data_IF_795656625600
#
_entry.id   IF_795656625600
#
_cell.length_a   1.000
_cell.length_b   1.000
_cell.length_c   1.000
_cell.angle_alpha   90.00
_cell.angle_beta   90.00
_cell.angle_gamma   90.00
#
_symmetry.space_group_name_H-M   'P 1'
#
loop_
_entity.id
_entity.type
_entity.pdbx_description
1 polymer ?
#
# COMPACT_ATOMS: atom_id res chain seq x y z
N UNK A 1 -10.14 4.50 -0.31
CA UNK A 1 -8.51 4.13 0.13
C UNK A 1 -7.76 3.67 -0.98
N UNK A 2 -6.69 5.00 -1.18
CA UNK A 2 -5.61 4.88 -2.05
C UNK A 2 -4.52 5.42 -0.82
N UNK A 3 -4.94 5.94 -0.07
CA UNK A 3 -3.95 6.77 1.33
C UNK A 3 -3.94 6.36 2.02
N UNK A 4 -4.24 4.90 2.28
CA UNK A 4 -3.74 4.32 4.13
C UNK A 4 -2.21 3.80 4.10
N UNK A 5 -1.91 4.06 5.34
CA UNK A 5 -0.31 3.65 5.16
C UNK A 5 -0.37 2.82 6.50
N UNK A 6 0.14 1.90 6.92
CA UNK A 6 0.53 0.87 7.93
C UNK A 6 1.90 1.67 8.39
N UNK A 7 2.07 2.33 9.72
CA UNK A 7 3.59 2.75 9.95
C UNK A 7 4.47 1.29 10.48
N UNK A 8 4.95 1.33 10.28
CA UNK A 8 6.94 -0.03 10.82
C UNK A 8 7.45 1.42 11.34
N UNK A 9 7.39 1.38 13.17
CA UNK A 9 8.64 1.84 13.72
C UNK A 9 9.95 0.63 13.78
N UNK A 10 10.57 0.96 13.41
CA UNK A 10 12.22 0.06 13.60
C UNK A 10 13.36 1.13 14.36
N UNK A 11 13.46 0.42 15.26
CA UNK A 11 14.61 1.13 16.21
C UNK A 11 15.83 -0.50 15.67
N UNK A 12 16.85 0.67 15.40
CA UNK A 12 18.28 -0.24 14.77
C UNK A 12 19.51 0.06 15.87
N UNK A 13 20.09 -0.76 16.09
CA UNK A 13 21.34 -0.49 17.11
C UNK A 13 22.59 0.25 16.36
N UNK A 14 22.31 0.22 15.46
CA UNK A 14 23.52 0.54 14.52
C UNK A 14 23.31 1.68 13.85
N UNK A 15 21.94 2.22 13.25
CA UNK A 15 21.45 3.57 13.43
C UNK A 15 20.97 4.53 14.51
N UNK A 16 21.79 5.50 14.23
CA UNK A 16 21.38 6.52 15.80
C UNK A 16 20.08 6.92 15.57
N UNK A 17 19.47 7.10 15.01
CA UNK A 17 18.05 7.45 14.83
C UNK A 17 17.08 6.65 14.07
N UNK A 18 16.01 6.54 15.32
CA UNK A 18 14.66 5.69 14.50
C UNK A 18 14.47 5.75 13.36
N UNK A 19 13.70 4.81 12.31
CA UNK A 19 13.38 5.18 10.64
C UNK A 19 11.70 4.04 10.93
N UNK A 20 11.19 4.72 9.95
CA UNK A 20 9.30 4.53 9.71
C UNK A 20 10.18 3.77 8.08
N UNK A 21 8.87 2.87 8.04
CA UNK A 21 8.95 2.39 6.85
C UNK A 21 7.32 2.41 6.85
N UNK A 22 6.36 3.15 5.57
CA UNK A 22 5.46 3.22 5.20
C UNK A 22 4.84 2.03 4.70
N UNK A 23 3.57 1.45 4.93
CA UNK A 23 3.18 -0.24 4.09
C UNK A 23 1.85 0.43 3.31
N UNK A 24 1.38 -0.13 2.65
CA UNK A 24 0.63 -0.02 1.77
C UNK A 24 -0.21 -0.69 2.21
N UNK A 25 -1.60 -0.03 2.79
CA UNK A 25 -2.51 -0.89 3.06
C UNK A 25 -3.62 -1.23 1.93
N UNK A 26 -3.25 -0.65 0.63
CA UNK A 26 -4.06 -0.73 -0.50
C UNK A 26 -3.00 -2.24 -1.39
N UNK A 27 -2.15 -1.88 -1.15
CA UNK A 27 -0.99 -2.66 -2.34
C UNK A 27 -0.06 -3.57 -1.86
N UNK A 28 0.27 -3.38 -0.20
CA UNK A 28 1.35 -4.60 0.38
C UNK A 28 2.62 -3.71 0.06
N UNK A 29 3.19 -2.79 -0.12
CA UNK A 29 4.20 -2.16 -0.44
C UNK A 29 4.60 -0.90 0.42
N UNK A 30 5.93 -0.94 0.35
CA UNK A 30 7.29 0.11 0.49
C UNK A 30 6.67 1.32 -0.36
N UNK A 31 6.45 2.17 0.32
CA UNK A 31 6.73 3.79 -0.01
C UNK A 31 7.88 4.07 -0.05
N UNK A 32 8.75 4.31 -1.62
CA UNK A 32 10.06 4.64 -1.75
C UNK A 32 10.41 6.03 -2.30
N UNK A 33 12.06 6.17 -1.77
CA UNK A 33 12.09 7.34 -2.92
C UNK A 33 12.91 6.51 -3.70
N UNK A 34 13.54 7.04 -5.19
CA UNK A 34 14.25 6.87 -6.21
C UNK A 34 15.14 7.59 -6.61
N UNK A 35 16.29 7.54 -7.08
CA UNK A 35 17.00 8.88 -7.57
C UNK A 35 16.62 9.51 -8.91
N UNK A 36 15.05 8.46 -9.46
CA UNK A 36 14.52 8.59 -10.72
C UNK A 36 14.25 10.13 -10.59
N UNK A 37 14.13 11.34 -11.45
CA UNK A 37 13.79 12.42 -11.64
C UNK A 37 12.05 12.20 -11.43
N UNK A 38 11.56 12.58 -10.86
CA UNK A 38 10.15 12.68 -11.03
C UNK A 38 9.44 13.66 -11.80
N UNK A 39 8.07 13.67 -12.56
CA UNK A 39 7.93 14.34 -13.63
C UNK A 39 7.11 15.62 -12.43
N UNK A 40 7.72 16.51 -13.17
CA UNK A 40 7.38 17.91 -11.76
C UNK A 40 8.41 18.52 -10.83
N UNK A 41 9.81 17.62 -11.10
CA UNK A 41 10.35 17.53 -10.73
C UNK A 41 11.12 16.97 -9.11
N UNK A 42 11.90 17.20 -8.22
CA UNK A 42 12.83 16.08 -7.26
C UNK A 42 12.67 14.77 -7.87
N UNK A 43 12.55 14.21 -6.37
CA UNK A 43 12.67 12.30 -6.71
C UNK A 43 11.58 11.92 -7.03
N UNK A 44 11.40 10.68 -7.40
CA UNK A 44 10.39 9.99 -7.82
C UNK A 44 10.29 9.17 -6.64
N UNK A 45 8.60 9.15 -6.00
CA UNK A 45 7.93 8.48 -5.40
C UNK A 45 7.43 7.31 -5.70
N UNK A 46 7.52 5.74 -5.58
CA UNK A 46 6.85 4.62 -5.96
C UNK A 46 6.52 3.41 -4.88
N UNK A 47 6.13 2.36 -4.94
CA UNK A 47 5.32 1.48 -4.16
C UNK A 47 6.56 0.44 -4.45
N UNK A 48 7.35 -0.03 -3.60
CA UNK A 48 7.86 -1.39 -3.98
C UNK A 48 7.71 -2.36 -2.72
N UNK A 49 8.37 -3.62 -3.41
CA UNK A 49 8.23 -4.70 -1.81
C UNK A 49 9.62 -4.68 -1.11
N UNK A 50 9.70 -4.86 0.08
CA UNK A 50 11.03 -5.11 0.72
C UNK A 50 12.15 -5.84 -0.10
N UNK A 51 12.95 -5.46 -0.03
CA UNK A 51 14.32 -5.45 -0.67
C UNK A 51 15.33 -5.60 0.37
N UNK A 52 16.29 -6.08 0.60
CA UNK A 52 17.26 -6.09 1.44
C UNK A 52 18.29 -5.56 0.72
N UNK A 53 18.70 -5.61 -0.38
CA UNK A 53 19.49 -4.90 -1.19
C UNK A 53 19.92 -3.22 -1.40
N UNK A 54 18.40 -2.94 -1.58
CA UNK A 54 18.16 -1.32 -1.24
C UNK A 54 17.23 -1.06 -0.68
N UNK A 55 17.22 -1.71 1.16
CA UNK A 55 16.73 -1.05 1.96
C UNK A 55 16.26 0.38 2.39
N UNK A 56 17.52 1.26 2.65
CA UNK A 56 17.74 2.69 2.22
C UNK A 56 16.40 3.20 1.89
N UNK A 57 16.18 3.00 0.51
CA UNK A 57 15.12 3.78 -0.21
C UNK A 57 13.99 4.01 0.28
N UNK A 58 13.24 2.77 1.07
CA UNK A 58 11.94 2.83 1.74
C UNK A 58 12.20 3.75 3.38
N UNK A 59 13.10 3.98 3.62
CA UNK A 59 13.34 5.00 4.99
C UNK A 59 12.92 6.03 5.32
N UNK A 60 11.75 6.20 6.18
CA UNK A 60 11.28 7.74 6.64
C UNK A 60 11.70 8.29 8.08
N UNK A 61 11.81 9.34 7.97
CA UNK A 61 11.99 10.25 9.40
C UNK A 61 10.56 11.24 9.49
N UNK A 62 9.95 10.89 10.60
CA UNK A 62 8.68 12.13 10.41
C UNK A 62 9.60 12.81 11.85
N UNK A 63 9.14 14.88 11.36
CA UNK A 63 9.77 16.10 12.24
C UNK A 63 8.28 16.45 12.14
N UNK A 64 7.97 16.90 13.97
CA UNK A 64 6.93 17.41 13.95
C UNK A 64 7.05 18.99 13.77
N UNK A 65 6.13 19.57 13.18
CA UNK A 65 6.00 20.74 12.14
C UNK A 65 6.28 21.72 13.48
N UNK A 66 6.26 23.04 13.23
CA UNK A 66 6.86 24.27 14.25
C UNK A 66 5.17 24.44 14.80
N UNK A 67 4.60 24.07 14.85
CA UNK A 67 2.41 24.00 14.78
C UNK A 67 2.45 23.36 15.72
N UNK A 68 3.14 21.88 15.38
CA UNK A 68 2.70 20.66 16.24
C UNK A 68 1.90 19.71 16.02
N UNK A 69 1.13 20.34 15.03
CA UNK A 69 -0.35 19.62 14.37
C UNK A 69 -0.06 18.63 13.31
N UNK A 70 1.11 18.86 12.48
CA UNK A 70 1.28 18.56 11.53
C UNK A 70 3.13 17.63 11.24
N UNK A 71 3.01 16.98 10.19
CA UNK A 71 4.23 16.53 10.06
C UNK A 71 5.13 16.78 8.98
N UNK A 72 6.97 16.36 9.20
CA UNK A 72 7.04 16.02 7.54
C UNK A 72 7.79 14.92 7.67
N UNK A 73 7.59 14.15 6.32
CA UNK A 73 7.99 13.14 6.02
C UNK A 73 9.33 13.13 5.40
N UNK A 74 10.53 13.33 6.03
CA UNK A 74 11.71 13.31 5.58
C UNK A 74 13.14 11.85 4.89
N UNK A 75 13.30 12.33 3.74
CA UNK A 75 13.83 10.71 3.16
C UNK A 75 15.01 10.34 3.54
N UNK A 76 15.36 9.30 3.94
CA UNK A 76 16.66 9.21 4.43
C UNK A 76 18.16 9.35 3.80
N UNK A 77 17.95 9.52 2.24
CA UNK A 77 19.20 10.68 0.99
C UNK A 77 18.75 11.43 1.43
N UNK A 78 17.80 12.45 2.03
CA UNK A 78 17.79 13.69 2.40
C UNK A 78 16.41 14.35 1.60
N UNK A 79 15.81 15.35 1.76
CA UNK A 79 14.72 15.95 1.45
C UNK A 79 13.32 15.49 2.09
N UNK A 80 12.39 16.12 1.58
CA UNK A 80 10.79 16.16 2.20
C UNK A 80 9.87 15.91 1.50
N UNK A 81 8.99 14.61 1.93
CA UNK A 81 7.74 14.05 1.05
C UNK A 81 6.86 15.59 0.55
N UNK A 82 6.07 15.10 -0.96
CA UNK A 82 6.10 16.62 -1.29
C UNK A 82 4.83 16.17 -2.25
N UNK A 83 3.70 16.95 -1.55
CA UNK A 83 2.29 16.82 -2.83
C UNK A 83 2.60 17.45 -3.82
N UNK A 84 2.31 17.17 -5.23
CA UNK A 84 2.37 17.72 -6.51
C UNK A 84 0.79 18.33 -6.82
N UNK A 85 1.27 19.88 -6.89
CA UNK A 85 0.39 20.72 -6.87
C UNK A 85 0.02 21.38 -8.40
N UNK A 86 -1.16 21.21 -8.67
CA UNK A 86 -1.64 21.47 -10.06
C UNK A 86 -0.99 23.08 -10.77
N UNK A 87 -0.56 23.56 -9.61
CA UNK A 87 0.23 24.76 -10.22
C UNK A 87 1.93 24.80 -11.24
N UNK A 88 1.97 23.91 -10.54
CA UNK A 88 3.02 23.28 -11.21
C UNK A 88 3.51 22.66 -12.96
N UNK A 89 2.77 21.48 -13.22
CA UNK A 89 2.16 21.14 -14.39
C UNK A 89 0.47 20.65 -14.67
N UNK A 90 -0.27 21.63 -15.55
CA UNK A 90 -1.94 20.88 -15.19
C UNK A 90 -1.86 19.76 -16.02
N UNK A 91 -1.04 19.32 -16.35
CA UNK A 91 -1.38 17.12 -16.98
C UNK A 91 -1.05 16.67 -16.31
N UNK A 92 -0.27 16.40 -14.74
CA UNK A 92 0.35 15.79 -13.83
C UNK A 92 -0.15 15.96 -12.61
N UNK A 93 -0.89 13.90 -12.38
CA UNK A 93 -1.83 13.74 -11.75
C UNK A 93 -0.78 14.25 -10.16
N UNK A 94 -1.98 14.37 -8.94
CA UNK A 94 -1.89 14.76 -7.70
C UNK A 94 -1.24 13.48 -6.91
N UNK A 95 0.36 13.27 -7.08
CA UNK A 95 1.05 12.28 -6.58
C UNK A 95 2.08 12.99 -5.80
N UNK A 96 3.14 12.28 -5.08
CA UNK A 96 3.91 12.71 -4.18
C UNK A 96 5.42 12.53 -4.89
N UNK A 97 6.54 13.60 -4.69
CA UNK A 97 7.58 13.88 -4.91
C UNK A 97 8.69 14.09 -3.64
N UNK A 98 9.87 13.39 -3.37
CA UNK A 98 10.70 13.98 -2.55
C UNK A 98 11.32 15.05 -2.80
N UNK A 99 11.71 16.47 -2.20
CA UNK A 99 11.86 17.65 -2.64
C UNK A 99 13.10 17.99 -1.63
N UNK A 100 14.38 18.51 -1.89
CA UNK A 100 15.05 19.47 -1.40
C UNK A 100 15.00 20.79 -1.39
N UNK A 101 13.99 21.48 -0.77
CA UNK A 101 14.07 22.97 -1.04
C UNK A 101 14.96 23.83 -0.64
N UNK A 102 15.82 23.02 0.84
CA UNK A 102 16.28 23.58 1.65
C UNK A 102 14.95 24.39 3.04
N UNK A 103 13.67 24.45 2.54
CA UNK A 103 12.71 25.13 3.09
C UNK A 103 11.68 24.32 3.14
N UNK A 104 11.04 24.15 3.99
CA UNK A 104 9.83 23.34 4.29
C UNK A 104 8.45 23.91 3.91
N UNK A 105 7.84 23.78 2.67
CA UNK A 105 6.59 24.39 2.77
C UNK A 105 5.37 23.81 2.84
N UNK A 106 4.20 24.71 2.60
CA UNK A 106 2.39 23.88 3.15
C UNK A 106 2.59 22.52 2.33
N UNK A 107 2.91 22.36 0.85
CA UNK A 107 2.68 20.97 0.35
C UNK A 107 3.74 20.00 1.24
N UNK A 108 4.71 19.77 2.11
CA UNK A 108 5.17 18.83 2.19
C UNK A 108 4.83 18.85 3.91
N UNK A 109 3.57 19.64 4.69
CA UNK A 109 3.25 19.59 5.88
C UNK A 109 2.15 18.33 5.55
N UNK A 110 1.85 17.14 6.38
CA UNK A 110 1.24 16.30 6.48
C UNK A 110 0.39 16.05 7.64
N UNK A 111 -0.90 15.86 7.53
CA UNK A 111 -1.99 15.20 9.40
C UNK A 111 -1.79 14.04 9.45
N UNK A 112 -1.43 13.14 10.14
CA UNK A 112 -2.08 12.37 10.42
C UNK A 112 -3.38 11.97 11.10
N UNK A 113 -4.27 11.06 10.33
CA UNK A 113 -5.64 10.81 10.80
C UNK A 113 -4.97 8.91 11.30
N UNK A 114 -5.62 8.76 12.43
CA UNK A 114 -5.64 7.32 12.74
C UNK A 114 -7.02 7.11 12.21
N UNK A 115 -6.70 5.54 11.46
CA UNK A 115 -7.86 4.61 10.91
C UNK A 115 -7.89 3.92 11.81
N UNK A 116 -9.40 3.38 12.67
CA UNK A 116 -9.45 2.75 13.46
C UNK A 116 -10.14 1.36 12.85
N UNK A 117 -10.14 0.07 13.19
CA UNK A 117 -10.48 -0.67 12.71
C UNK A 117 -11.97 -1.23 13.06
N UNK A 118 -12.09 -1.57 11.47
CA UNK A 118 -13.93 -2.41 11.90
C UNK A 118 -13.97 -3.56 11.97
N UNK A 119 -15.37 -3.83 12.42
CA UNK A 119 -15.64 -5.32 12.36
C UNK A 119 -16.44 -5.37 11.30
N UNK A 120 -15.81 -6.57 10.49
CA UNK A 120 -15.98 -7.14 9.21
C UNK A 120 -15.68 -6.37 8.10
N UNK A 121 -15.33 -7.50 7.08
CA UNK A 121 -15.08 -6.73 6.12
C UNK A 121 -15.97 -5.40 5.51
N UNK A 122 -15.15 -4.74 4.71
CA UNK A 122 -16.31 -3.43 4.01
C UNK A 122 -16.67 -4.35 2.76
N UNK A 123 -17.60 -3.46 2.10
CA UNK A 123 -17.66 -3.75 0.92
C UNK A 123 -16.94 -3.86 -0.48
N UNK A 124 -16.32 -4.53 -0.86
CA UNK A 124 -15.81 -4.32 -1.88
C UNK A 124 -15.95 -3.48 -3.21
N UNK A 125 -15.21 -2.45 -3.91
CA UNK A 125 -15.84 -1.52 -4.85
C UNK A 125 -15.94 -2.18 -5.70
N UNK A 126 -17.06 -1.33 -6.76
CA UNK A 126 -17.91 -1.90 -7.68
C UNK A 126 -16.97 -1.91 -8.91
N UNK A 127 -17.00 -3.34 -9.49
CA UNK A 127 -16.23 -3.24 -10.68
C UNK A 127 -16.68 -2.36 -11.54
N UNK A 128 -15.50 -1.37 -11.96
CA UNK A 128 -15.61 -0.16 -13.02
C UNK A 128 -14.91 -0.73 -14.82
N UNK A 129 -15.65 -1.14 -15.61
CA UNK A 129 -15.26 -2.03 -16.91
C UNK A 129 -14.23 -1.05 -17.39
N UNK A 130 -14.01 -0.18 -17.08
CA UNK A 130 -13.30 0.78 -18.02
C UNK A 130 -11.53 0.32 -18.13
N UNK A 131 -11.41 -0.45 -17.40
CA UNK A 131 -9.99 -0.70 -17.13
C UNK A 131 -9.44 -2.55 -17.59
N UNK A 132 -10.03 -3.03 -18.46
CA UNK A 132 -10.52 -4.39 -19.00
C UNK A 132 -9.01 -4.71 -19.75
N UNK A 133 -8.15 -3.84 -19.50
CA UNK A 133 -6.55 -3.98 -20.78
C UNK A 133 -5.55 -4.57 -20.00
N UNK A 134 -5.55 -4.36 -18.58
CA UNK A 134 -4.62 -5.19 -18.14
C UNK A 134 -4.22 -6.43 -17.67
N UNK A 135 -3.15 -6.85 -18.00
CA UNK A 135 -2.81 -8.45 -17.13
C UNK A 135 -1.93 -8.54 -16.49
N UNK A 136 -2.42 -9.76 -15.71
CA UNK A 136 -1.57 -10.04 -14.50
C UNK A 136 -1.34 -11.57 -14.44
N UNK A 137 -0.01 -11.93 -13.40
CA UNK A 137 -0.14 -13.48 -13.15
C UNK A 137 -0.77 -13.25 -11.18
N UNK A 138 -1.41 -14.23 -11.08
CA UNK A 138 -1.78 -14.07 -9.92
C UNK A 138 -1.20 -15.34 -9.51
N UNK A 139 -0.20 -15.47 -7.87
CA UNK A 139 0.27 -16.49 -7.43
C UNK A 139 -1.42 -16.73 -5.96
N UNK A 140 -1.40 -17.56 -5.82
CA UNK A 140 -2.21 -18.28 -4.52
C UNK A 140 -1.87 -19.14 -3.52
N UNK A 141 -2.07 -18.93 -2.72
CA UNK A 141 -1.42 -19.97 -1.37
C UNK A 141 -3.06 -20.01 -0.63
N UNK A 142 -3.27 -21.30 -0.08
CA UNK A 142 -4.40 -21.52 0.66
C UNK A 142 -3.42 -22.30 1.79
N UNK A 143 -3.28 -21.17 2.91
CA UNK A 143 -2.77 -21.81 4.52
C UNK A 143 -2.96 -23.12 4.72
N UNK A 144 -4.15 -23.48 4.80
CA UNK A 144 -5.26 -24.86 5.57
C UNK A 144 -4.79 -25.90 5.05
N UNK A 145 -4.33 -26.05 3.26
CA UNK A 145 -4.11 -27.07 2.63
C UNK A 145 -3.01 -27.15 1.87
N UNK A 146 -2.15 -26.36 1.94
CA UNK A 146 -1.14 -26.31 1.36
C UNK A 146 -0.92 -26.44 -0.32
N UNK A 147 -2.33 -25.98 -0.47
CA UNK A 147 -2.12 -25.80 -2.38
C UNK A 147 -1.75 -24.55 -2.86
N UNK A 148 -1.39 -24.40 -3.88
CA UNK A 148 -1.00 -23.42 -4.30
C UNK A 148 -1.21 -23.38 -6.05
N UNK A 149 -1.34 -22.60 -6.62
CA UNK A 149 -1.96 -21.99 -7.67
C UNK A 149 -1.27 -20.79 -8.37
N UNK A 150 -1.70 -20.78 -10.04
CA UNK A 150 -1.23 -19.46 -10.80
C UNK A 150 -2.72 -19.27 -11.66
N UNK A 151 -2.77 -17.60 -11.53
CA UNK A 151 -3.63 -18.03 -13.01
C UNK A 151 -3.34 -16.32 -13.42
N UNK A 152 -3.71 -16.26 -15.24
CA UNK A 152 -3.76 -15.05 -15.45
C UNK A 152 -4.92 -14.25 -15.37
N UNK A 153 -5.16 -12.98 -14.59
CA UNK A 153 -6.18 -12.32 -14.56
C UNK A 153 -6.34 -10.90 -15.09
N UNK A 154 -7.07 -10.75 -16.00
CA UNK A 154 -7.58 -9.43 -16.28
C UNK A 154 -8.46 -8.87 -15.94
N UNK A 155 -8.09 -7.94 -15.69
CA UNK A 155 -8.68 -6.72 -15.49
C UNK A 155 -7.77 -6.07 -14.20
N UNK A 156 -8.80 -5.10 -12.80
CA UNK A 156 -8.44 -4.32 -12.08
C UNK A 156 -9.12 -4.70 -11.10
N UNK A 157 -10.29 -4.95 -10.86
CA UNK A 157 -11.61 -5.41 -9.92
C UNK A 157 -10.60 -6.16 -9.01
N UNK A 158 -10.64 -5.71 -7.81
CA UNK A 158 -10.72 -6.40 -6.80
C UNK A 158 -11.61 -7.47 -6.73
N UNK A 159 -12.81 -7.17 -6.60
CA UNK A 159 -14.25 -7.85 -6.87
C UNK A 159 -13.96 -9.05 -7.76
N UNK A 160 -13.75 -8.38 -9.04
CA UNK A 160 -14.07 -9.48 -10.03
C UNK A 160 -13.12 -10.36 -9.45
N UNK A 161 -11.47 -10.28 -8.77
CA UNK A 161 -10.66 -10.82 -9.13
C UNK A 161 -11.27 -12.33 -7.51
N UNK A 162 -11.61 -11.36 -6.73
CA UNK A 162 -12.26 -12.58 -5.66
C UNK A 162 -13.11 -13.08 -6.30
N UNK A 163 -14.29 -12.99 -7.05
CA UNK A 163 -15.02 -14.29 -7.81
C UNK A 163 -14.66 -14.85 -8.45
N UNK A 164 -13.48 -14.58 -9.25
CA UNK A 164 -12.82 -15.67 -10.44
C UNK A 164 -11.84 -16.78 -9.37
N UNK A 165 -11.56 -16.16 -8.47
CA UNK A 165 -10.88 -16.85 -7.22
C UNK A 165 -11.55 -18.05 -6.67
N UNK A 166 -12.78 -17.77 -5.91
CA UNK A 166 -13.49 -18.40 -5.47
C UNK A 166 -14.30 -19.65 -6.48
N UNK A 167 -14.83 -19.24 -7.91
CA UNK A 167 -15.05 -20.01 -8.88
C UNK A 167 -14.08 -20.97 -8.81
N UNK A 168 -12.80 -20.94 -9.25
CA UNK A 168 -11.62 -21.71 -9.00
C UNK A 168 -11.40 -22.50 -7.73
N UNK A 169 -11.68 -22.12 -6.83
CA UNK A 169 -11.78 -23.09 -5.45
C UNK A 169 -12.86 -23.28 -5.00
N UNK A 170 -14.16 -23.56 -5.86
CA UNK A 170 -15.25 -23.98 -5.54
C UNK A 170 -15.90 -23.57 -4.58
N UNK A 171 -15.47 -22.34 -3.74
CA UNK A 171 -16.47 -22.06 -2.69
C UNK A 171 -17.18 -20.77 -2.97
N UNK A 172 -17.68 -20.16 -2.07
CA UNK A 172 -18.61 -18.86 -1.98
C UNK A 172 -17.99 -17.62 -2.08
N UNK A 173 -17.85 -16.75 -2.36
CA UNK A 173 -17.08 -15.51 -2.89
C UNK A 173 -17.08 -14.54 -1.03
N UNK A 174 -18.33 -14.61 -0.61
CA UNK A 174 -18.34 -14.47 0.59
C UNK A 174 -17.90 -14.97 1.98
N UNK A 175 -17.69 -16.24 1.51
CA UNK A 175 -16.26 -16.64 2.53
C UNK A 175 -15.33 -16.72 2.35
N UNK A 176 -14.73 -15.85 1.68
CA UNK A 176 -13.38 -15.89 0.61
C UNK A 176 -12.97 -14.24 1.00
N UNK A 177 -11.44 -14.57 2.04
CA UNK A 177 -10.97 -13.33 2.08
C UNK A 177 -9.64 -13.21 0.98
N UNK A 178 -9.63 -12.61 0.70
CA UNK A 178 -7.99 -12.15 -0.01
C UNK A 178 -7.03 -11.42 0.39
N UNK A 179 -5.61 -11.78 0.82
CA UNK A 179 -5.02 -11.07 1.65
C UNK A 179 -3.54 -10.81 1.08
N UNK A 180 -2.71 -9.91 1.18
CA UNK A 180 -1.33 -10.05 1.08
C UNK A 180 -0.45 -10.35 2.59
N UNK A 181 0.41 -11.29 2.30
CA UNK A 181 1.61 -11.40 2.71
C UNK A 181 2.36 -10.54 3.28
N UNK A 182 3.06 -9.70 4.85
CA UNK A 182 3.88 -8.96 4.63
C UNK A 182 4.86 -9.87 4.84
N UNK A 183 6.01 -8.93 4.91
CA UNK A 183 7.42 -9.34 5.16
C UNK A 183 7.59 -9.59 7.04
N UNK A 184 6.61 -8.94 8.13
CA UNK A 184 6.49 -8.81 9.22
C UNK A 184 4.92 -10.37 9.38
N UNK A 185 4.84 -11.27 8.73
CA UNK A 185 4.10 -12.15 8.70
C UNK A 185 2.81 -11.84 8.77
N UNK A 186 2.33 -10.60 8.77
CA UNK A 186 0.84 -10.38 8.68
C UNK A 186 0.25 -10.34 7.71
N UNK A 187 -1.17 -10.84 7.81
CA UNK A 187 -1.59 -10.87 6.33
C UNK A 187 -2.80 -9.60 6.90
N UNK A 188 -2.85 -8.41 5.70
CA UNK A 188 -3.21 -7.54 4.98
C UNK A 188 -4.47 -7.64 4.23
N UNK A 189 -5.44 -7.50 4.40
CA UNK A 189 -6.67 -7.80 3.74
C UNK A 189 -6.82 -6.99 2.14
N UNK A 190 -6.89 -7.14 1.20
CA UNK A 190 -7.31 -6.95 -0.24
C UNK A 190 -8.33 -6.04 -0.11
N UNK A 191 -8.29 -4.66 -0.06
CA UNK A 191 -9.64 -4.25 -0.53
C UNK A 191 -10.08 -3.38 -1.58
N UNK A 192 -9.30 -2.99 -2.27
CA UNK A 192 -8.85 -1.84 -3.03
C UNK A 192 -8.62 -2.67 -4.68
N UNK A 193 -9.34 -1.72 -5.57
CA UNK A 193 -8.83 -2.13 -7.06
C UNK A 193 -7.28 -2.38 -7.27
N UNK A 194 -6.84 -3.41 -7.78
CA UNK A 194 -4.97 -3.63 -8.28
C UNK A 194 -4.23 -2.61 -8.94
N UNK A 195 -3.21 -2.83 -8.72
CA UNK A 195 -2.46 -0.90 -9.24
C UNK A 195 -2.74 -1.46 -10.68
N UNK A 196 -2.14 -0.21 -11.47
CA UNK A 196 -1.27 0.17 -12.43
C UNK A 196 -0.61 -0.31 -13.18
N UNK A 197 -0.33 -1.71 -12.82
CA UNK A 197 0.90 -2.33 -13.74
C UNK A 197 0.92 -4.17 -13.80
N UNK A 198 1.70 -4.55 -14.33
CA UNK A 198 1.77 -6.16 -14.98
C UNK A 198 2.53 -6.69 -14.30
N UNK A 199 2.69 -6.41 -12.76
CA UNK A 199 3.41 -7.27 -11.74
C UNK A 199 2.80 -8.45 -11.29
N UNK A 200 3.43 -9.57 -11.32
CA UNK A 200 3.06 -10.82 -10.58
C UNK A 200 2.44 -10.18 -9.12
N UNK A 201 1.42 -10.92 -8.49
CA UNK A 201 0.62 -10.97 -7.10
C UNK A 201 0.72 -11.73 -6.44
N UNK A 202 1.12 -11.98 -5.76
CA UNK A 202 0.22 -12.72 -4.21
C UNK A 202 -0.29 -13.09 -3.54
N UNK A 203 -1.12 -13.93 -3.58
CA UNK A 203 -2.31 -13.76 -2.32
C UNK A 203 -2.47 -14.96 -1.39
N UNK A 204 -3.03 -14.88 -0.75
CA UNK A 204 -2.91 -15.20 0.62
C UNK A 204 -4.53 -15.86 0.64
N UNK A 205 -5.28 -17.12 1.01
CA UNK A 205 -6.81 -16.85 0.66
C UNK A 205 -6.71 -17.35 1.85
N UNK A 206 -7.70 -16.80 2.93
CA UNK A 206 -8.49 -16.83 3.90
C UNK A 206 -9.64 -17.20 4.07
N UNK A 207 -10.49 -18.39 4.43
CA UNK A 207 -11.48 -18.35 4.83
C UNK A 207 -12.57 -17.93 5.64
N UNK A 208 -13.68 -17.33 5.55
CA UNK A 208 -14.47 -16.86 6.72
C UNK A 208 -14.53 -17.96 7.93
N UNK A 209 -14.74 -17.14 8.99
CA UNK A 209 -14.44 -17.98 10.51
C UNK A 209 -13.56 -19.11 11.10
N UNK A 210 -12.56 -19.14 10.10
CA UNK A 210 -11.49 -19.55 10.60
C UNK A 210 -10.48 -18.61 11.69
N UNK A 211 -9.50 -19.63 12.50
CA UNK A 211 -8.44 -18.77 13.57
C UNK A 211 -7.87 -17.63 12.70
N UNK A 212 -7.41 -18.07 11.59
CA UNK A 212 -6.63 -17.08 10.49
C UNK A 212 -7.45 -15.81 10.30
N UNK A 213 -8.92 -15.96 9.83
CA UNK A 213 -9.98 -15.38 9.93
C UNK A 213 -10.03 -14.13 11.02
N UNK A 214 -10.06 -14.77 12.57
CA UNK A 214 -10.05 -13.83 13.50
C UNK A 214 -9.69 -12.68 13.54
N UNK A 215 -8.03 -13.03 13.52
CA UNK A 215 -6.72 -12.39 13.28
C UNK A 215 -7.16 -11.00 12.64
N UNK A 216 -7.77 -11.16 11.26
CA UNK A 216 -7.56 -10.04 10.64
C UNK A 216 -7.94 -8.96 10.94
N UNK A 217 -7.44 -7.57 11.11
CA UNK A 217 -8.26 -6.03 11.25
C UNK A 217 -8.40 -5.32 9.58
N UNK A 218 -9.55 -4.86 9.65
CA UNK A 218 -10.09 -4.31 8.43
C UNK A 218 -9.96 -2.76 8.86
N UNK A 219 -9.38 -2.09 7.79
CA UNK A 219 -9.66 -0.26 8.43
C UNK A 219 -11.00 0.11 8.06
N UNK A 220 -11.35 1.05 9.08
CA UNK A 220 -12.68 1.54 9.08
C UNK A 220 -11.95 3.44 8.34
N UNK A 221 -11.63 3.51 6.68
CA UNK A 221 -11.69 4.84 6.49
C UNK A 221 -12.78 6.10 6.40
N UNK A 222 -13.74 5.43 6.96
CA UNK A 222 -14.65 6.67 6.79
C UNK A 222 -15.43 6.99 8.36
N UNK A 223 -14.74 6.15 9.29
CA UNK A 223 -14.68 6.54 10.92
C UNK A 223 -14.49 7.97 11.24
N UNK A 224 -14.87 8.78 11.43
CA UNK A 224 -15.31 9.60 11.81
C UNK A 224 -14.94 9.65 13.63
#
# INVERSE_FOLDING_TARGET
MNAAWAVHLHHDETWEDDYLLLYSAAYGRYLAATDTPAPGGGRRVVQRKYDHLEFEAMFWYAALSESGDEVCLHHFHGGSLRANTRYSYPRWNIGVSVHDTGNVTTTMHWVVEHIPARVGMPPLPVPFAAAMWEWRLIHYVWPNVVDRGSFWFRGRSVFDLRDELARRLAIDASDLVMCFHTYAAWLTPLLVDLPRNHQPLAIVVVITGTPVHATLRYPDVDAE
#
